data_IF_655000433522
#
_entry.id   IF_655000433522
#
_cell.length_a   1.000
_cell.length_b   1.000
_cell.length_c   1.000
_cell.angle_alpha   90.00
_cell.angle_beta   90.00
_cell.angle_gamma   90.00
#
_symmetry.space_group_name_H-M   'P 1'
#
loop_
_entity.id
_entity.type
_entity.pdbx_description
1 polymer ?
#
# COMPACT_ATOMS: atom_id res chain seq x y z
N UNK A 1 7.18 -16.22 5.56
CA UNK A 1 5.85 -15.02 5.54
C UNK A 1 6.00 -14.42 4.39
N UNK A 2 4.96 -13.03 3.86
CA UNK A 2 5.29 -12.18 2.94
C UNK A 2 6.10 -11.25 3.16
N UNK A 3 6.22 -9.96 2.74
CA UNK A 3 7.62 -9.41 2.53
C UNK A 3 6.50 -8.31 2.23
N UNK A 4 6.25 -7.58 3.88
CA UNK A 4 5.15 -6.03 3.28
C UNK A 4 6.33 -5.43 3.26
N UNK A 5 5.91 -4.28 1.73
CA UNK A 5 6.45 -2.85 1.97
C UNK A 5 6.49 -2.02 2.60
N UNK A 6 5.11 -1.32 2.46
CA UNK A 6 4.21 -0.57 2.74
C UNK A 6 2.34 -0.73 3.05
N UNK A 7 1.99 0.18 3.88
CA UNK A 7 0.91 0.05 4.61
C UNK A 7 -0.22 1.32 4.60
N UNK A 8 -1.12 1.25 3.62
CA UNK A 8 -2.14 2.56 3.65
C UNK A 8 -3.39 2.45 4.30
N UNK A 9 -3.70 3.14 4.42
CA UNK A 9 -5.35 3.44 5.13
C UNK A 9 -6.63 3.05 3.77
N UNK A 10 -7.33 2.29 3.30
CA UNK A 10 -7.90 2.28 2.46
C UNK A 10 -8.41 3.87 1.72
N UNK A 11 -8.15 4.71 2.89
CA UNK A 11 -8.30 6.33 2.20
C UNK A 11 -7.50 6.88 1.09
N UNK A 12 -6.13 6.66 1.28
CA UNK A 12 -5.03 6.34 1.18
C UNK A 12 -4.66 5.67 -0.06
N UNK A 13 -5.57 5.07 -0.89
CA UNK A 13 -5.11 4.05 -2.16
C UNK A 13 -4.76 4.65 -2.77
N UNK A 14 -4.82 6.13 -3.40
CA UNK A 14 -4.64 6.83 -4.57
C UNK A 14 -3.15 7.14 -4.65
N UNK A 15 -2.53 6.84 -3.13
CA UNK A 15 -0.77 7.35 -2.75
C UNK A 15 -0.36 5.70 -2.65
N UNK A 16 -1.00 4.92 -2.41
CA UNK A 16 -0.56 3.71 -2.46
C UNK A 16 -0.47 3.42 -4.30
N UNK A 17 -1.14 3.97 -5.21
CA UNK A 17 -1.18 3.53 -6.60
C UNK A 17 -0.11 4.50 -6.98
N UNK A 18 0.69 5.60 -6.58
CA UNK A 18 1.37 6.62 -6.96
C UNK A 18 2.84 5.51 -6.96
N UNK A 19 3.04 5.31 -5.73
CA UNK A 19 4.19 4.16 -5.17
C UNK A 19 4.48 3.59 -5.82
N UNK A 20 3.16 2.82 -6.49
CA UNK A 20 3.29 1.46 -7.16
C UNK A 20 3.36 1.63 -8.78
N UNK A 21 2.90 2.70 -9.21
CA UNK A 21 3.20 2.97 -10.54
C UNK A 21 5.20 3.62 -10.88
N UNK A 22 4.95 4.48 -9.92
CA UNK A 22 6.68 4.63 -9.79
C UNK A 22 7.45 3.31 -9.35
N UNK A 23 7.02 2.34 -9.39
CA UNK A 23 8.06 1.20 -9.34
C UNK A 23 9.19 1.45 -8.18
N UNK A 24 8.46 1.73 -6.67
CA UNK A 24 8.97 1.91 -5.50
C UNK A 24 8.88 0.80 -4.46
N UNK A 25 7.57 0.00 -4.93
CA UNK A 25 7.85 -1.18 -3.66
C UNK A 25 8.56 -1.90 -3.77
N UNK A 26 9.23 -2.11 -2.38
CA UNK A 26 10.13 -3.32 -2.31
C UNK A 26 9.01 -4.89 -1.62
N UNK A 27 8.52 -5.40 -2.67
CA UNK A 27 7.56 -6.07 -1.93
C UNK A 27 5.94 -6.03 -1.91
N UNK A 28 5.04 -6.23 -1.17
CA UNK A 28 3.51 -5.96 -1.19
C UNK A 28 3.42 -4.65 -0.50
N UNK A 29 2.61 -3.51 -1.10
CA UNK A 29 1.33 -2.81 -0.27
C UNK A 29 0.51 -3.50 -0.25
N UNK A 30 0.07 -2.91 1.23
CA UNK A 30 -0.89 -3.17 2.03
C UNK A 30 -2.16 -2.19 1.82
N UNK A 31 -2.95 -2.00 1.76
CA UNK A 31 -4.43 -0.98 2.58
C UNK A 31 -5.03 -1.73 3.57
N UNK A 32 -5.55 -1.13 4.60
CA UNK A 32 -5.88 -1.07 5.89
C UNK A 32 -7.53 -0.97 5.56
N UNK A 33 -8.20 -2.25 5.75
CA UNK A 33 -9.26 -1.53 5.55
C UNK A 33 -10.13 -1.67 7.38
N UNK A 34 -9.19 -0.44 8.16
CA UNK A 34 -10.42 -0.45 9.28
C UNK A 34 -11.72 0.12 9.07
N UNK A 35 -12.45 -0.25 9.73
CA UNK A 35 -14.18 0.44 9.84
C UNK A 35 -13.93 2.07 10.72
N UNK A 36 -14.79 2.88 10.11
CA UNK A 36 -14.51 3.94 10.28
C UNK A 36 -14.76 4.02 11.86
#
# INVERSE_FOLDING_TARGET
>A
APVIDSRFPLAEAPAAHERMEANLNAGKIVLDVKPA
#
